data_IF_755321820002
#
_entry.id   IF_755321820002
#
_cell.length_a   1.000
_cell.length_b   1.000
_cell.length_c   1.000
_cell.angle_alpha   90.00
_cell.angle_beta   90.00
_cell.angle_gamma   90.00
#
_symmetry.space_group_name_H-M   'P 1'
#
loop_
_entity.id
_entity.type
_entity.pdbx_description
1 polymer ?
#
# COMPACT_ATOMS: atom_id res chain seq x y z
N UNK A 1 -13.10 26.71 -7.98
CA UNK A 1 -13.89 25.85 -8.83
C UNK A 1 -14.26 24.77 -7.77
N UNK A 2 -15.18 24.67 -7.31
CA UNK A 2 -15.48 23.77 -6.15
C UNK A 2 -16.20 22.31 -7.02
N UNK A 3 -15.53 21.34 -7.26
CA UNK A 3 -15.82 19.85 -8.16
C UNK A 3 -16.66 19.07 -6.78
N UNK A 4 -17.71 19.21 -7.47
CA UNK A 4 -19.02 17.80 -6.66
C UNK A 4 -18.25 16.72 -5.83
N UNK A 5 -18.20 16.77 -4.22
CA UNK A 5 -17.61 15.46 -4.19
C UNK A 5 -18.66 14.23 -4.16
N UNK A 6 -17.86 13.60 -4.69
CA UNK A 6 -18.59 11.97 -5.03
C UNK A 6 -18.36 11.20 -3.79
N UNK A 7 -19.56 10.74 -3.26
CA UNK A 7 -19.20 9.74 -1.94
C UNK A 7 -18.48 8.32 -2.77
N UNK A 8 -17.40 7.94 -2.31
CA UNK A 8 -16.92 6.72 -2.82
C UNK A 8 -16.78 6.02 -1.62
N UNK A 9 -17.37 4.51 -1.99
CA UNK A 9 -17.71 3.70 -1.54
C UNK A 9 -16.09 2.67 -1.38
N UNK A 10 -15.42 2.71 -0.50
CA UNK A 10 -14.18 1.59 -0.58
C UNK A 10 -14.98 -0.24 -0.44
N UNK A 11 -14.51 -0.48 -1.48
CA UNK A 11 -14.65 -2.18 -1.42
C UNK A 11 -13.97 -2.56 -0.95
N UNK A 12 -14.21 -3.94 -0.06
CA UNK A 12 -13.13 -4.70 0.64
C UNK A 12 -13.33 -5.76 -0.20
N UNK A 13 -13.57 -6.24 -1.04
CA UNK A 13 -13.21 -7.19 -1.91
C UNK A 13 -11.81 -6.46 -2.76
N UNK A 14 -11.90 -5.89 -3.25
CA UNK A 14 -10.56 -4.72 -4.09
C UNK A 14 -9.59 -4.76 -3.21
N UNK A 15 -9.42 -4.50 -1.29
CA UNK A 15 -9.12 -4.31 -0.72
C UNK A 15 -8.06 -5.91 -0.09
N UNK A 16 -9.13 -7.09 0.07
CA UNK A 16 -8.32 -8.05 0.30
C UNK A 16 -7.79 -9.08 -1.09
N UNK A 17 -8.43 -8.31 -2.22
CA UNK A 17 -7.28 -8.86 -3.68
C UNK A 17 -6.27 -8.18 -3.53
N UNK A 18 -5.96 -7.03 -3.42
CA UNK A 18 -4.34 -5.86 -3.27
C UNK A 18 -3.74 -7.13 -2.09
N UNK A 19 -4.25 -7.40 -1.13
CA UNK A 19 -3.53 -7.79 -0.18
C UNK A 19 -2.90 -9.03 -0.30
N UNK A 20 -3.31 -9.97 -1.22
CA UNK A 20 -3.35 -11.02 -1.77
C UNK A 20 -1.93 -11.26 -3.08
N UNK A 21 -2.32 -10.36 -3.71
CA UNK A 21 -0.91 -9.57 -5.18
C UNK A 21 0.04 -9.11 -3.72
N UNK A 22 -0.07 -8.29 -2.86
CA UNK A 22 1.53 -7.89 -2.04
C UNK A 22 2.17 -9.16 -1.22
N UNK A 23 1.09 -9.95 -0.31
CA UNK A 23 1.68 -11.37 0.09
C UNK A 23 2.28 -12.77 -0.70
N UNK A 24 1.76 -12.42 -2.09
CA UNK A 24 2.57 -13.57 -3.05
C UNK A 24 4.13 -12.89 -3.35
N UNK A 25 3.85 -11.32 -4.01
CA UNK A 25 5.09 -10.71 -4.57
C UNK A 25 6.30 -10.59 -3.73
N UNK A 26 5.58 -9.99 -2.69
CA UNK A 26 6.73 -9.96 -1.23
C UNK A 26 6.94 -11.38 -0.48
N UNK A 27 6.51 -12.31 -1.13
CA UNK A 27 6.53 -13.62 -0.29
C UNK A 27 6.34 -13.64 1.29
N UNK A 28 5.45 -12.79 1.48
CA UNK A 28 5.10 -12.49 3.13
C UNK A 28 4.36 -13.90 4.01
N UNK A 29 4.91 -14.24 5.19
CA UNK A 29 4.12 -15.05 5.61
C UNK A 29 2.71 -14.93 6.58
N UNK A 30 1.77 -15.88 6.67
CA UNK A 30 0.71 -15.67 7.09
C UNK A 30 0.57 -14.74 8.35
N UNK A 31 1.69 -14.67 9.28
CA UNK A 31 1.73 -14.43 10.55
C UNK A 31 1.92 -12.48 10.46
N UNK A 32 2.60 -12.25 9.33
CA UNK A 32 2.89 -10.85 8.96
C UNK A 32 1.24 -9.89 8.71
N UNK A 33 1.41 -8.84 8.97
CA UNK A 33 0.30 -7.77 9.47
C UNK A 33 0.36 -7.35 7.68
N UNK A 34 -0.48 -7.17 7.43
CA UNK A 34 -0.83 -6.83 6.00
C UNK A 34 -1.63 -5.66 5.78
N UNK A 35 -1.57 -4.35 6.33
CA UNK A 35 -3.31 -3.24 6.18
C UNK A 35 -2.89 -2.26 4.46
N UNK A 36 -4.31 -2.62 4.14
CA UNK A 36 -4.43 -2.00 2.70
C UNK A 36 -5.96 -1.22 2.83
N UNK A 37 -5.50 0.12 2.86
CA UNK A 37 -6.46 1.45 3.04
C UNK A 37 -6.53 2.27 1.82
N UNK A 38 -7.49 2.79 1.05
CA UNK A 38 -7.98 3.87 0.09
C UNK A 38 -8.36 5.19 0.68
N UNK A 39 -7.98 5.96 0.11
CA UNK A 39 -8.14 6.85 0.91
C UNK A 39 -8.18 8.34 -0.52
N UNK A 40 -8.85 9.17 0.01
CA UNK A 40 -8.47 10.46 -0.88
C UNK A 40 -7.33 10.94 -1.26
N UNK A 41 -6.95 11.81 -2.23
CA UNK A 41 -5.72 12.45 -2.43
C UNK A 41 -5.79 14.09 -1.92
N UNK A 42 -4.63 14.36 -1.60
CA UNK A 42 -4.88 15.43 -0.49
C UNK A 42 -4.08 16.29 -1.26
N UNK A 43 -3.08 16.58 -2.59
CA UNK A 43 -2.44 17.04 -3.11
C UNK A 43 -2.89 18.42 -4.07
N UNK A 44 -2.98 18.80 -4.84
CA UNK A 44 -3.05 19.33 -6.30
C UNK A 44 -2.37 18.95 -6.89
N UNK A 45 -3.04 18.23 -8.17
CA UNK A 45 -2.79 17.30 -9.29
C UNK A 45 -2.18 15.77 -8.66
N UNK A 46 -2.56 15.24 -7.96
CA UNK A 46 -2.98 13.80 -7.40
C UNK A 46 -3.82 13.43 -7.80
N UNK A 47 -4.44 11.86 -8.20
CA UNK A 47 -5.68 11.23 -8.52
C UNK A 47 -6.36 11.26 -7.23
N UNK A 48 -7.60 11.12 -7.59
CA UNK A 48 -8.82 11.64 -6.38
C UNK A 48 -8.50 10.40 -5.55
N UNK A 49 -8.20 9.43 -6.01
CA UNK A 49 -8.32 8.04 -4.97
C UNK A 49 -6.80 6.86 -4.87
N UNK A 50 -6.15 7.19 -4.21
CA UNK A 50 -4.98 6.47 -3.79
C UNK A 50 -5.08 5.23 -2.77
N UNK A 51 -4.39 4.00 -3.17
CA UNK A 51 -3.95 3.10 -2.20
C UNK A 51 -2.46 2.92 -1.36
N UNK A 52 -3.19 2.64 0.28
CA UNK A 52 -1.66 2.57 0.61
C UNK A 52 -1.56 1.54 0.63
N UNK A 53 -0.48 0.70 1.21
CA UNK A 53 -0.17 -0.31 1.62
C UNK A 53 0.83 -0.60 2.91
N UNK A 54 0.73 -1.22 4.07
CA UNK A 54 1.29 -1.16 5.23
C UNK A 54 1.39 -2.56 5.17
N UNK A 55 2.78 -3.13 5.69
CA UNK A 55 3.21 -4.27 6.56
C UNK A 55 4.10 -4.32 7.38
N UNK A 56 4.16 -5.49 7.92
CA UNK A 56 5.18 -5.82 8.77
C UNK A 56 6.28 -7.04 8.52
N UNK A 57 7.15 -7.50 8.60
CA UNK A 57 7.63 -8.35 8.19
C UNK A 57 9.09 -8.54 8.71
N UNK A 58 8.78 -9.41 9.67
CA UNK A 58 10.53 -10.28 10.27
C UNK A 58 11.53 -10.93 9.38
N UNK A 59 12.57 -10.01 10.03
CA UNK A 59 13.83 -10.20 9.28
C UNK A 59 14.85 -11.08 10.18
N UNK A 60 14.56 -12.51 9.70
CA UNK A 60 14.96 -13.66 10.91
C UNK A 60 16.80 -13.63 10.90
N UNK A 61 17.50 -12.69 10.30
CA UNK A 61 18.69 -12.67 10.53
C UNK A 61 19.03 -11.45 11.46
N UNK A 62 18.02 -10.25 11.66
CA UNK A 62 18.72 -9.70 12.08
C UNK A 62 17.49 -9.71 13.56
N UNK A 63 16.46 -10.79 13.64
CA UNK A 63 15.42 -10.52 14.76
C UNK A 63 14.72 -9.18 14.60
N UNK A 64 13.96 -8.43 13.66
CA UNK A 64 13.86 -6.99 13.82
C UNK A 64 12.43 -7.21 13.31
N UNK A 65 11.40 -6.49 13.58
CA UNK A 65 10.05 -6.20 12.68
C UNK A 65 10.35 -5.46 11.68
N UNK A 66 10.29 -5.39 10.85
CA UNK A 66 10.21 -3.83 10.01
C UNK A 66 9.20 -3.75 9.03
N UNK A 67 8.36 -2.36 9.64
CA UNK A 67 7.44 -1.69 9.01
C UNK A 67 7.24 -1.24 7.32
N UNK A 68 6.90 -1.26 6.55
CA UNK A 68 7.25 -1.07 5.17
C UNK A 68 5.69 -0.35 4.55
N UNK A 69 5.71 0.79 3.87
CA UNK A 69 4.60 1.92 3.15
C UNK A 69 4.96 1.54 1.92
N UNK A 70 3.53 1.34 0.86
CA UNK A 70 3.86 1.70 -0.43
C UNK A 70 2.69 2.50 -0.51
N UNK A 71 3.00 3.82 -1.49
CA UNK A 71 1.57 4.58 -2.17
C UNK A 71 1.46 4.41 -3.62
N UNK A 72 0.16 3.45 -3.76
CA UNK A 72 -0.18 3.96 -5.11
C UNK A 72 -1.17 4.71 -5.29
N UNK A 73 -1.14 5.57 -6.39
CA UNK A 73 -1.79 6.70 -6.96
C UNK A 73 -3.02 6.34 -7.76
N UNK A 74 -3.60 5.15 -7.32
CA UNK A 74 -4.63 4.47 -8.07
C UNK A 74 -5.79 4.11 -6.87
N UNK A 75 -6.65 4.29 -6.89
CA UNK A 75 -7.96 3.36 -6.48
C UNK A 75 -7.67 1.54 -6.01
N UNK A 76 -7.96 1.17 -5.36
CA UNK A 76 -7.59 -0.21 -4.81
C UNK A 76 -8.07 -1.66 -6.01
N UNK A 77 -9.51 -1.06 -6.87
CA UNK A 77 -9.88 -1.95 -7.64
C UNK A 77 -9.07 -1.86 -8.86
N UNK A 78 -8.03 -1.29 -9.19
CA UNK A 78 -6.98 -1.19 -10.54
C UNK A 78 -6.01 -1.52 -10.17
N UNK A 79 -5.53 -1.74 -8.92
CA UNK A 79 -4.32 -2.19 -8.79
C UNK A 79 -4.28 -3.66 -9.32
N UNK A 80 -2.68 -3.93 -9.88
CA UNK A 80 -2.65 -5.64 -10.51
C UNK A 80 -1.43 -5.80 -10.00
N UNK A 81 -0.75 -7.21 -10.21
CA UNK A 81 0.59 -7.37 -9.81
C UNK A 81 1.67 -6.88 -10.64
N UNK A 82 0.80 -6.55 -11.99
CA UNK A 82 2.31 -5.62 -12.66
C UNK A 82 2.32 -4.28 -12.11
N UNK A 83 1.61 -3.62 -11.64
CA UNK A 83 1.76 -2.45 -10.87
C UNK A 83 2.73 -2.25 -9.43
N UNK A 84 3.01 -3.37 -9.03
CA UNK A 84 3.65 -3.82 -7.89
C UNK A 84 5.15 -3.57 -8.24
N UNK A 85 6.22 -2.65 -7.29
CA UNK A 85 7.52 -2.00 -7.59
C UNK A 85 8.45 -3.51 -7.66
N UNK A 86 9.15 -3.52 -8.00
CA UNK A 86 10.16 -4.74 -8.28
C UNK A 86 10.87 -5.21 -7.35
N UNK A 87 10.84 -6.54 -6.91
CA UNK A 87 11.04 -6.87 -5.28
C UNK A 87 12.37 -6.82 -5.01
N UNK A 88 13.01 -6.56 -5.44
CA UNK A 88 14.63 -6.30 -5.01
C UNK A 88 14.33 -4.32 -4.56
N UNK A 89 13.39 -3.90 -4.70
CA UNK A 89 13.49 -2.22 -4.23
C UNK A 89 12.66 -2.47 -3.19
N UNK A 90 12.52 -3.32 -2.34
CA UNK A 90 11.42 -3.71 -1.17
C UNK A 90 12.10 -2.50 -0.22
N UNK A 91 13.32 -2.86 0.28
CA UNK A 91 14.26 -1.85 1.31
C UNK A 91 13.39 -0.46 0.87
N UNK A 92 13.29 0.50 0.25
CA UNK A 92 13.17 1.75 -0.49
C UNK A 92 12.17 1.79 0.36
N UNK A 93 11.13 0.85 0.43
CA UNK A 93 9.65 1.54 1.54
C UNK A 93 10.01 0.93 2.79
N UNK A 94 11.08 0.86 3.49
CA UNK A 94 11.43 0.76 5.05
C UNK A 94 10.62 2.33 5.34
N UNK A 95 9.55 2.46 6.02
CA UNK A 95 8.63 3.09 6.75
C UNK A 95 9.63 3.03 8.00
N UNK A 96 10.13 4.26 8.61
CA UNK A 96 11.32 4.26 9.37
C UNK A 96 10.31 5.28 10.60
N UNK A 97 9.17 5.58 10.29
CA UNK A 97 8.09 7.04 10.62
C UNK A 97 8.46 8.26 10.60
N UNK A 98 9.27 8.90 9.60
CA UNK A 98 10.00 9.94 9.07
C UNK A 98 8.61 10.47 7.95
N UNK A 99 7.60 11.08 8.68
CA UNK A 99 6.33 12.30 7.84
C UNK A 99 6.42 12.31 6.55
N UNK A 100 8.03 12.84 6.25
CA UNK A 100 8.68 13.45 4.88
C UNK A 100 8.93 12.49 3.85
N UNK A 101 8.59 10.62 4.30
CA UNK A 101 9.24 9.69 3.44
C UNK A 101 8.35 8.89 2.81
N UNK A 102 7.31 9.42 1.37
CA UNK A 102 6.01 8.61 1.16
C UNK A 102 5.02 7.95 1.63
#
# INVERSE_FOLDING_TARGET
>A
MFGLRLNHKTDGQSLEKVERCIRGHFSLESDNIVLVSERRGWLPGFPDLETQILFWRHDPATNIVNRYKLQMFKPAAEINESDLPVGWLLSAFIDDGDPDCC
#
